data_IF_579294239494
#
_entry.id   IF_579294239494
#
_cell.length_a   1.000
_cell.length_b   1.000
_cell.length_c   1.000
_cell.angle_alpha   90.00
_cell.angle_beta   90.00
_cell.angle_gamma   90.00
#
_symmetry.space_group_name_H-M   'P 1'
#
loop_
_entity.id
_entity.type
_entity.pdbx_description
1 polymer ?
#
# COMPACT_ATOMS: atom_id res chain seq x y z
N UNK A 1 -0.67 -16.26 3.04
CA UNK A 1 0.54 -15.71 3.26
C UNK A 1 -0.44 -14.36 4.08
N UNK A 2 -0.25 -14.13 5.55
CA UNK A 2 -0.43 -12.98 6.76
C UNK A 2 -0.28 -11.89 6.75
N UNK A 3 -0.67 -10.26 6.33
CA UNK A 3 0.15 -9.80 6.39
C UNK A 3 0.26 -9.23 8.14
N UNK A 4 0.82 -8.77 8.82
CA UNK A 4 1.23 -8.78 10.36
C UNK A 4 1.97 -7.48 10.47
N UNK A 5 1.87 -6.58 11.23
CA UNK A 5 2.18 -5.37 11.69
C UNK A 5 1.82 -5.21 13.15
N UNK A 6 2.97 -4.58 13.80
CA UNK A 6 3.23 -4.03 15.20
C UNK A 6 2.72 -2.55 15.37
N UNK A 7 2.14 -2.07 16.12
CA UNK A 7 1.84 -0.39 16.36
C UNK A 7 1.85 -0.14 17.82
N UNK A 8 2.23 0.94 17.61
CA UNK A 8 1.85 1.86 19.62
C UNK A 8 0.84 2.55 19.33
N UNK A 9 0.22 2.08 20.33
CA UNK A 9 -0.83 3.16 21.06
C UNK A 9 -0.73 2.90 22.90
N UNK A 10 -0.82 4.48 23.59
CA UNK A 10 -0.82 4.56 24.83
C UNK A 10 0.38 4.20 25.55
N UNK A 11 1.48 3.74 24.66
CA UNK A 11 3.05 3.15 25.15
C UNK A 11 2.58 1.61 25.56
N UNK A 12 1.83 0.69 24.65
CA UNK A 12 1.68 -0.44 24.71
C UNK A 12 1.93 -0.89 23.04
N UNK A 13 2.70 -2.23 22.92
CA UNK A 13 2.96 -2.38 21.32
C UNK A 13 1.57 -3.71 21.05
N UNK A 14 0.73 -2.91 20.31
CA UNK A 14 -0.25 -3.68 19.26
C UNK A 14 0.12 -4.64 18.63
N UNK A 15 -0.52 -5.88 17.99
CA UNK A 15 -0.29 -6.48 17.16
C UNK A 15 -1.46 -6.62 16.27
N UNK A 16 -1.21 -6.70 15.00
CA UNK A 16 -2.50 -6.40 14.00
C UNK A 16 -2.17 -7.43 12.63
N UNK A 17 -3.17 -8.14 12.52
CA UNK A 17 -3.23 -9.43 10.79
C UNK A 17 -3.74 -9.40 10.08
N UNK A 18 -4.26 -9.71 9.33
CA UNK A 18 -5.00 -10.01 8.22
C UNK A 18 -4.13 -10.69 7.35
N UNK A 19 -5.45 -11.67 6.51
CA UNK A 19 -4.63 -12.43 5.22
C UNK A 19 -4.20 -11.73 4.01
N UNK A 20 -3.29 -11.79 3.24
CA UNK A 20 -3.08 -10.98 2.38
C UNK A 20 -3.31 -11.75 1.49
N UNK A 21 -4.07 -10.96 -0.15
CA UNK A 21 -4.41 -11.11 -0.99
C UNK A 21 -4.92 -12.36 -1.23
N UNK A 22 -6.42 -12.90 -0.49
CA UNK A 22 -7.23 -13.87 -0.35
C UNK A 22 -7.39 -14.37 -1.61
N UNK A 23 -6.76 -15.52 -2.26
CA UNK A 23 -7.47 -16.00 -3.66
C UNK A 23 -7.93 -17.55 -3.55
N UNK A 24 -9.39 -18.11 -3.69
CA UNK A 24 -9.95 -19.11 -3.36
C UNK A 24 -9.31 -19.62 -4.57
N UNK A 25 -9.16 -20.74 -3.84
CA UNK A 25 -8.13 -22.42 -4.49
C UNK A 25 -8.64 -22.48 -6.00
N UNK A 26 -10.30 -22.21 -6.58
CA UNK A 26 -10.75 -22.84 -7.72
C UNK A 26 -11.29 -21.83 -8.63
N UNK A 27 -10.39 -21.41 -9.58
CA UNK A 27 -10.35 -20.29 -10.45
C UNK A 27 -10.69 -18.95 -10.03
N UNK A 28 -9.55 -17.87 -9.74
CA UNK A 28 -9.85 -16.99 -9.32
C UNK A 28 -10.94 -15.76 -10.11
N UNK A 29 -12.44 -15.21 -9.54
CA UNK A 29 -12.57 -14.16 -9.61
C UNK A 29 -12.30 -13.00 -8.64
N UNK A 30 -11.66 -11.86 -9.26
CA UNK A 30 -11.13 -11.05 -8.25
C UNK A 30 -12.35 -10.68 -7.93
N UNK A 31 -13.66 -10.38 -8.48
CA UNK A 31 -14.80 -9.91 -8.10
C UNK A 31 -15.42 -10.13 -6.91
N UNK A 32 -15.20 -11.53 -6.40
CA UNK A 32 -15.11 -12.23 -5.02
C UNK A 32 -14.64 -11.21 -4.13
N UNK A 33 -13.05 -10.72 -4.26
CA UNK A 33 -12.37 -9.65 -3.48
C UNK A 33 -13.81 -8.70 -2.85
N UNK A 34 -14.10 -7.90 -4.28
CA UNK A 34 -14.87 -6.79 -3.75
C UNK A 34 -16.26 -6.84 -3.55
N UNK A 35 -17.10 -8.32 -3.61
CA UNK A 35 -18.48 -8.41 -3.85
C UNK A 35 -18.76 -9.02 -2.57
N UNK A 36 -17.77 -10.20 -2.26
CA UNK A 36 -17.95 -11.09 -0.94
C UNK A 36 -19.08 -12.59 -2.09
N UNK A 37 -17.65 -13.85 -1.76
CA UNK A 37 -18.53 -15.04 -1.88
C UNK A 37 -19.52 -15.00 -0.68
N UNK A 38 -20.66 -16.14 -1.27
CA UNK A 38 -21.65 -16.36 0.16
C UNK A 38 -20.70 -17.52 1.07
N UNK A 39 -20.47 -17.20 2.37
CA UNK A 39 -19.64 -17.84 3.07
C UNK A 39 -18.46 -17.38 3.14
N UNK A 40 -17.91 -16.64 2.48
CA UNK A 40 -16.37 -16.21 1.86
C UNK A 40 -16.19 -15.02 3.51
N UNK A 41 -15.23 -15.18 4.04
CA UNK A 41 -14.60 -14.00 4.95
C UNK A 41 -14.92 -12.49 4.50
N UNK A 42 -15.17 -12.09 3.44
CA UNK A 42 -15.12 -10.45 3.01
C UNK A 42 -17.25 -9.99 3.08
N UNK A 43 -17.67 -11.62 3.04
CA UNK A 43 -19.05 -11.42 3.20
C UNK A 43 -19.48 -11.05 4.90
N UNK A 44 -18.20 -11.62 5.62
CA UNK A 44 -18.81 -11.85 7.12
C UNK A 44 -17.95 -10.50 7.76
N UNK A 45 -16.58 -9.97 7.28
CA UNK A 45 -16.08 -9.19 7.81
C UNK A 45 -15.40 -8.31 6.23
N UNK A 46 -15.73 -7.19 5.81
CA UNK A 46 -14.94 -6.67 4.98
C UNK A 46 -13.93 -5.99 4.86
N UNK A 47 -12.96 -5.83 6.24
CA UNK A 47 -11.60 -5.49 6.61
C UNK A 47 -11.05 -6.84 6.81
N UNK A 48 -11.55 -8.21 6.79
CA UNK A 48 -10.92 -9.40 7.13
C UNK A 48 -9.68 -9.82 6.25
N UNK A 49 -9.47 -8.68 5.37
CA UNK A 49 -8.35 -8.44 4.12
C UNK A 49 -7.29 -7.61 3.96
N UNK A 50 -6.29 -7.95 3.02
CA UNK A 50 -5.41 -6.90 3.28
C UNK A 50 -4.87 -6.97 1.49
N UNK A 51 -5.34 -5.99 0.69
CA UNK A 51 -5.32 -5.82 -1.18
C UNK A 51 -3.91 -5.51 -1.47
N UNK A 52 -3.26 -6.11 -2.20
CA UNK A 52 -2.54 -5.26 -2.82
C UNK A 52 -2.88 -4.27 -3.91
N UNK A 53 -2.01 -3.31 -4.62
CA UNK A 53 -2.36 -2.52 -5.15
C UNK A 53 -3.36 -3.35 -6.38
N UNK A 54 -2.81 -4.13 -7.28
CA UNK A 54 -3.01 -4.95 -8.53
C UNK A 54 -4.51 -6.08 -7.70
N UNK A 55 -5.04 -6.15 -6.87
CA UNK A 55 -6.31 -6.50 -6.69
C UNK A 55 -7.01 -5.65 -6.58
N UNK A 56 -6.63 -4.57 -5.98
CA UNK A 56 -7.80 -3.40 -5.55
C UNK A 56 -7.84 -2.61 -6.98
N UNK A 57 -6.98 -2.36 -7.62
CA UNK A 57 -7.03 -0.99 -8.81
C UNK A 57 -7.90 -1.33 -10.01
N UNK A 58 -8.50 -2.11 -10.08
CA UNK A 58 -10.05 -2.42 -11.28
C UNK A 58 -11.20 -2.03 -10.76
N UNK A 59 -11.19 -1.42 -9.28
CA UNK A 59 -12.52 -1.12 -8.78
C UNK A 59 -12.65 0.12 -7.97
N UNK A 60 -13.67 0.41 -7.99
CA UNK A 60 -13.89 1.77 -7.15
C UNK A 60 -15.01 1.14 -5.47
N UNK A 61 -14.44 2.35 -4.99
CA UNK A 61 -14.85 1.60 -3.37
C UNK A 61 -15.47 3.11 -2.27
N UNK A 62 -16.14 2.62 -1.75
CA UNK A 62 -16.57 3.89 -1.03
C UNK A 62 -15.56 4.04 -0.26
N UNK A 63 -15.03 3.70 0.26
CA UNK A 63 -14.10 4.02 1.57
C UNK A 63 -12.85 3.20 1.11
N UNK A 64 -11.80 3.68 1.35
CA UNK A 64 -10.52 2.57 1.23
C UNK A 64 -9.38 2.82 2.47
N UNK A 65 -9.35 1.65 3.29
CA UNK A 65 -7.95 1.92 3.88
C UNK A 65 -6.66 1.48 3.20
N UNK A 66 -5.89 2.33 3.78
CA UNK A 66 -4.52 2.30 3.10
C UNK A 66 -3.24 1.84 3.87
N UNK A 67 -2.76 1.24 4.25
CA UNK A 67 -1.27 0.72 4.67
C UNK A 67 -0.20 1.14 4.06
N UNK A 68 0.37 2.72 4.51
CA UNK A 68 1.52 3.01 4.09
C UNK A 68 2.37 2.88 4.73
N UNK A 69 3.47 1.67 4.24
CA UNK A 69 4.49 1.18 4.98
C UNK A 69 6.12 2.05 4.74
N UNK A 70 6.88 1.34 4.59
CA UNK A 70 8.47 1.90 3.89
C UNK A 70 8.72 2.01 3.17
N UNK A 71 8.07 1.74 1.95
CA UNK A 71 8.20 1.41 0.69
C UNK A 71 8.67 3.28 0.19
N UNK A 72 7.91 4.07 0.21
CA UNK A 72 8.03 4.99 -0.09
C UNK A 72 7.97 6.26 0.85
N UNK A 73 8.76 7.29 1.08
CA UNK A 73 9.47 7.94 1.99
C UNK A 73 9.23 9.29 1.52
N UNK A 74 9.34 10.00 3.13
CA UNK A 74 9.67 11.31 2.39
C UNK A 74 11.08 11.63 3.36
N UNK A 75 11.78 12.38 2.98
CA UNK A 75 13.26 12.66 3.39
C UNK A 75 13.10 14.10 3.06
N UNK A 76 13.30 15.15 4.20
CA UNK A 76 14.07 16.57 3.88
C UNK A 76 13.15 17.03 2.51
N UNK A 77 13.01 17.16 1.62
CA UNK A 77 12.54 18.11 0.58
C UNK A 77 11.92 16.93 -0.93
N UNK A 78 12.47 16.00 -0.79
CA UNK A 78 12.08 14.70 -1.60
C UNK A 78 11.65 13.52 -1.19
N UNK A 79 10.46 13.17 -2.17
CA UNK A 79 10.76 11.66 -1.95
C UNK A 79 11.34 10.32 -2.33
N UNK A 80 11.71 9.66 -1.31
CA UNK A 80 12.68 8.25 -1.85
C UNK A 80 12.39 7.44 -1.64
N UNK A 81 12.62 6.27 -2.08
CA UNK A 81 12.57 4.57 -2.60
C UNK A 81 13.23 3.54 -1.98
N UNK A 82 12.13 3.24 -0.93
CA UNK A 82 13.20 1.80 0.06
C UNK A 82 13.07 0.99 -0.67
N UNK A 83 13.84 0.63 -1.69
CA UNK A 83 14.05 -0.82 -2.53
C UNK A 83 13.91 -1.69 -1.83
N UNK A 84 14.78 -2.12 -0.45
CA UNK A 84 14.54 -3.14 0.54
C UNK A 84 13.25 -3.60 0.90
N UNK A 85 11.99 -2.61 0.65
CA UNK A 85 10.35 -3.76 1.10
C UNK A 85 9.65 -3.39 0.04
N UNK A 86 10.47 -3.33 -1.57
CA UNK A 86 9.29 -3.54 -2.04
C UNK A 86 9.54 -4.70 -2.82
N UNK A 87 8.38 -5.25 -2.65
CA UNK A 87 8.15 -7.39 -3.07
C UNK A 87 7.49 -6.92 -4.31
N UNK A 88 6.81 -6.22 -4.97
CA UNK A 88 6.44 -6.13 -6.43
C UNK A 88 6.12 -7.27 -6.90
N UNK A 89 5.93 -7.88 -7.44
CA UNK A 89 6.01 -8.98 -8.58
C UNK A 89 6.42 -8.23 -9.97
N UNK A 90 5.05 -7.44 -10.51
CA UNK A 90 5.21 -6.56 -11.82
C UNK A 90 6.25 -5.94 -11.94
N UNK A 91 7.48 -5.85 -11.03
CA UNK A 91 8.38 -4.39 -10.77
C UNK A 91 9.78 -5.53 -10.72
N UNK A 92 9.44 -6.62 -10.19
CA UNK A 92 10.86 -7.22 -9.80
C UNK A 92 11.88 -6.96 -10.32
N UNK A 93 12.42 -7.26 -11.52
CA UNK A 93 13.21 -6.63 -12.50
C UNK A 93 13.61 -5.79 -12.45
N UNK A 94 12.67 -4.97 -12.27
CA UNK A 94 13.24 -3.06 -11.96
C UNK A 94 14.20 -3.07 -10.81
N UNK A 95 13.47 -3.35 -9.59
CA UNK A 95 14.21 -3.24 -8.53
C UNK A 95 15.01 -4.13 -8.01
N UNK A 96 14.91 -5.17 -8.80
CA UNK A 96 16.12 -6.00 -8.70
C UNK A 96 17.96 -4.98 -9.69
N UNK A 97 17.36 -4.46 -10.35
CA UNK A 97 18.40 -3.40 -11.51
C UNK A 97 18.69 -2.42 -10.54
N UNK A 98 17.74 -1.44 -10.26
CA UNK A 98 18.03 -0.40 -9.23
C UNK A 98 18.94 -0.74 -8.13
N UNK A 99 18.29 -1.71 -7.23
CA UNK A 99 19.22 -2.40 -6.32
C UNK A 99 20.66 -2.32 -6.43
N UNK A 100 21.28 -3.04 -7.98
CA UNK A 100 22.32 -3.30 -8.58
C UNK A 100 23.24 -1.44 -8.57
N UNK A 101 22.26 -0.49 -9.10
CA UNK A 101 22.80 0.45 -9.49
C UNK A 101 23.99 1.11 -8.10
N UNK A 102 23.71 0.94 -7.33
CA UNK A 102 23.76 1.41 -5.73
C UNK A 102 24.41 2.76 -5.94
N UNK A 103 23.13 3.35 -6.71
CA UNK A 103 22.76 5.00 -6.42
C UNK A 103 21.50 4.95 -6.46
N UNK A 104 21.58 6.14 -5.36
CA UNK A 104 19.54 6.68 -4.76
C UNK A 104 19.30 7.17 -5.90
N UNK A 105 20.11 7.95 -6.73
CA UNK A 105 19.80 9.00 -8.08
C UNK A 105 19.83 7.99 -9.35
N UNK A 106 20.29 6.99 -9.47
CA UNK A 106 20.18 5.94 -10.26
C UNK A 106 19.00 6.43 -11.59
N UNK A 107 19.21 6.16 -12.80
CA UNK A 107 17.71 6.30 -13.69
C UNK A 107 16.99 5.27 -13.38
N UNK A 108 17.33 3.85 -13.41
CA UNK A 108 16.44 3.19 -13.01
C UNK A 108 15.52 3.12 -11.45
N UNK A 109 16.75 3.70 -10.43
CA UNK A 109 16.43 3.87 -9.22
C UNK A 109 15.18 4.82 -9.15
N UNK A 110 15.22 6.08 -10.06
CA UNK A 110 14.25 6.85 -10.61
C UNK A 110 12.90 6.51 -11.25
N UNK A 111 12.68 5.31 -11.94
CA UNK A 111 12.02 4.91 -12.85
C UNK A 111 10.73 4.10 -11.70
N UNK A 112 11.93 3.64 -10.68
CA UNK A 112 11.02 2.77 -9.63
C UNK A 112 10.11 3.65 -8.25
N UNK A 113 10.79 5.04 -8.92
CA UNK A 113 10.33 6.22 -7.60
C UNK A 113 8.96 6.31 -8.04
N UNK A 114 9.12 6.70 -9.59
CA UNK A 114 8.05 7.56 -9.98
C UNK A 114 6.48 5.92 -10.37
N UNK A 115 6.98 5.02 -10.68
CA UNK A 115 6.10 4.05 -10.59
C UNK A 115 5.48 3.58 -9.24
N UNK A 116 6.12 3.76 -8.74
CA UNK A 116 5.63 3.62 -6.59
C UNK A 116 4.52 4.39 -6.69
N UNK A 117 4.78 6.15 -7.00
CA UNK A 117 4.41 7.07 -6.72
C UNK A 117 2.89 7.06 -7.63
N UNK A 118 3.12 6.88 -8.99
CA UNK A 118 2.01 6.16 -9.29
C UNK A 118 1.23 5.05 -9.37
N UNK A 119 1.59 4.18 -8.64
CA UNK A 119 0.83 3.34 -7.96
C UNK A 119 -0.04 3.78 -6.47
N UNK A 120 0.56 4.37 -5.94
CA UNK A 120 -0.27 5.05 -4.70
C UNK A 120 -1.29 6.22 -5.59
N UNK A 121 -1.24 7.02 -6.44
CA UNK A 121 -2.24 8.10 -6.80
C UNK A 121 -3.06 6.96 -7.88
N UNK A 122 -2.98 5.87 -8.22
CA UNK A 122 -4.16 4.74 -8.49
C UNK A 122 -5.17 4.52 -7.36
N UNK A 123 -4.26 4.11 -6.27
CA UNK A 123 -5.04 3.54 -4.81
C UNK A 123 -6.21 5.00 -4.72
N UNK A 124 -5.12 6.00 -4.47
CA UNK A 124 -5.96 7.48 -3.91
C UNK A 124 -7.21 7.38 -4.57
N UNK A 125 -7.27 7.58 -5.63
CA UNK A 125 -8.52 7.58 -6.60
C UNK A 125 -9.30 6.71 -7.02
N UNK A 126 -9.21 5.65 -6.50
CA UNK A 126 -10.03 4.80 -5.78
C UNK A 126 -11.31 5.15 -4.85
N UNK A 127 -10.95 5.84 -4.02
CA UNK A 127 -11.97 5.83 -3.41
C UNK A 127 -13.19 7.09 -3.26
N UNK A 128 -14.35 6.82 -3.32
CA UNK A 128 -15.46 7.06 -3.86
C UNK A 128 -15.95 8.54 -2.53
N UNK A 129 -16.05 8.36 -1.67
CA UNK A 129 -16.36 8.97 -0.57
C UNK A 129 -15.17 9.12 0.54
N UNK A 130 -14.33 8.70 0.76
CA UNK A 130 -12.67 9.08 1.70
C UNK A 130 -12.51 7.93 1.60
N UNK A 131 -10.46 8.43 2.33
CA UNK A 131 -9.51 7.45 2.53
C UNK A 131 -9.20 7.53 3.75
N UNK A 132 -8.67 6.21 4.58
CA UNK A 132 -7.91 6.53 5.89
C UNK A 132 -6.25 5.95 5.51
N UNK A 133 -5.98 6.61 5.62
CA UNK A 133 -4.24 6.13 5.35
C UNK A 133 -3.64 6.64 6.71
N UNK A 134 -2.87 4.98 7.51
CA UNK A 134 -2.05 4.43 7.83
C UNK A 134 -0.35 4.61 7.36
N UNK A 135 0.29 5.93 8.30
CA UNK A 135 1.48 5.75 8.20
C UNK A 135 2.51 5.16 8.78
N UNK A 136 3.67 4.56 8.57
CA UNK A 136 4.52 4.35 8.91
C UNK A 136 5.42 4.74 9.74
N UNK A 137 5.67 5.56 8.56
CA UNK A 137 7.31 6.34 8.77
C UNK A 137 6.31 7.84 9.59
N UNK A 138 7.02 8.13 10.28
CA UNK A 138 7.11 9.63 11.39
C UNK A 138 7.31 10.75 10.21
N UNK A 139 8.36 10.64 9.85
CA UNK A 139 8.47 12.10 8.63
C UNK A 139 7.36 12.04 7.74
N UNK A 140 7.35 10.89 7.30
CA UNK A 140 6.40 10.90 6.15
C UNK A 140 5.41 11.46 6.16
N UNK A 141 4.59 10.79 7.22
CA UNK A 141 3.69 11.31 7.63
C UNK A 141 3.12 12.94 8.32
N UNK A 142 4.30 13.09 9.14
CA UNK A 142 4.06 14.34 9.42
C UNK A 142 3.89 15.41 8.17
N UNK A 143 4.79 15.35 6.88
CA UNK A 143 4.56 16.03 5.84
C UNK A 143 3.44 16.14 4.98
N UNK A 144 2.67 14.54 5.18
CA UNK A 144 1.45 14.20 4.21
C UNK A 144 0.42 15.05 5.01
N UNK A 145 0.64 14.99 6.37
CA UNK A 145 -0.27 15.56 7.68
C UNK A 145 -0.39 16.81 7.17
N UNK A 146 0.50 17.47 7.14
CA UNK A 146 1.01 19.24 7.17
C UNK A 146 -0.07 19.78 5.68
N UNK A 147 0.71 18.93 4.64
CA UNK A 147 0.37 18.81 3.10
C UNK A 147 -1.42 19.12 2.77
N UNK A 148 -1.76 18.18 3.44
CA UNK A 148 -2.93 17.99 3.63
C UNK A 148 -3.90 18.95 4.07
N UNK A 149 -3.83 19.71 5.18
CA UNK A 149 -4.12 20.63 5.97
C UNK A 149 -3.67 22.41 5.40
N UNK A 150 -2.88 22.41 4.64
CA UNK A 150 -2.26 23.46 3.93
C UNK A 150 -3.55 24.45 3.10
N UNK A 151 -3.83 25.68 4.17
CA UNK A 151 -5.45 26.21 2.94
C UNK A 151 -4.53 26.59 1.19
N UNK A 152 -5.85 26.28 0.72
CA UNK A 152 -5.33 26.49 -0.65
C UNK A 152 -5.61 28.07 -0.80
#
# INVERSE_FOLDING_TARGET
>A
MDFHEAYQVDGETRHWSRIWNFVPHNGTNYTWFVTGHPGGHIANDPLCEVGCPYAVRGFDYDYIGVLWLNDLLWRKDHWEINLATIHESGISALVRTARRERSRNGKVTQEVLERTVQAYRIIFTRALKGIYVWISDDETRDYVTASSFAPS
#
